data_IF_628303159010
#
_entry.id   IF_628303159010
#
_cell.length_a   1.000
_cell.length_b   1.000
_cell.length_c   1.000
_cell.angle_alpha   90.00
_cell.angle_beta   90.00
_cell.angle_gamma   90.00
#
_symmetry.space_group_name_H-M   'P 1'
#
loop_
_entity.id
_entity.type
_entity.pdbx_description
1 polymer ?
#
# COMPACT_ATOMS: atom_id res chain seq x y z
N UNK A 1 10.58 12.10 -76.05
CA UNK A 1 11.32 12.90 -74.35
C UNK A 1 10.10 13.09 -73.53
N UNK A 2 10.23 12.34 -72.68
CA UNK A 2 9.51 12.03 -71.46
C UNK A 2 8.50 13.29 -70.82
N UNK A 3 7.15 12.74 -70.64
CA UNK A 3 6.42 13.53 -69.62
C UNK A 3 7.25 13.18 -68.43
N UNK A 4 7.02 14.77 -67.06
CA UNK A 4 6.80 14.29 -65.94
C UNK A 4 6.63 15.68 -65.35
N UNK A 5 5.12 15.89 -64.86
CA UNK A 5 4.42 16.82 -64.11
C UNK A 5 4.92 16.16 -62.19
N UNK A 6 5.51 17.10 -61.30
CA UNK A 6 5.69 16.39 -60.27
C UNK A 6 4.57 17.22 -59.57
N UNK A 7 3.67 16.16 -58.70
CA UNK A 7 2.38 17.12 -58.01
C UNK A 7 3.17 16.89 -56.66
N UNK A 8 2.73 18.21 -55.66
CA UNK A 8 3.51 18.78 -54.50
C UNK A 8 2.35 17.68 -53.92
N UNK A 9 2.60 16.65 -53.75
CA UNK A 9 2.14 15.86 -52.68
C UNK A 9 2.15 16.41 -51.03
N UNK A 10 1.31 17.15 -50.58
CA UNK A 10 1.14 17.52 -49.38
C UNK A 10 1.56 16.39 -48.09
N UNK A 11 2.42 16.41 -47.69
CA UNK A 11 2.82 15.26 -46.78
C UNK A 11 2.31 15.68 -45.22
N UNK A 12 0.74 15.34 -45.34
CA UNK A 12 0.41 15.50 -43.67
C UNK A 12 0.65 14.59 -43.01
N UNK A 13 1.94 14.60 -42.16
CA UNK A 13 2.53 14.12 -41.50
C UNK A 13 1.62 14.12 -40.29
N UNK A 14 0.69 13.33 -40.20
CA UNK A 14 -0.48 12.94 -39.10
C UNK A 14 0.18 11.70 -38.38
N UNK A 15 0.81 12.33 -37.20
CA UNK A 15 1.16 11.54 -36.50
C UNK A 15 0.77 12.51 -35.15
N UNK A 16 -0.74 12.86 -34.73
CA UNK A 16 -1.30 12.98 -34.03
C UNK A 16 -0.98 11.63 -32.72
N UNK A 17 0.17 11.32 -32.17
CA UNK A 17 -0.36 10.54 -30.85
C UNK A 17 -1.05 11.21 -29.71
N UNK A 18 -1.85 10.57 -29.61
CA UNK A 18 -2.88 11.27 -28.64
C UNK A 18 -1.98 11.23 -27.48
N UNK A 19 -1.55 11.88 -26.81
CA UNK A 19 -0.93 12.80 -25.65
C UNK A 19 -1.89 12.43 -24.89
N UNK A 20 -2.59 11.81 -24.52
CA UNK A 20 -3.63 11.45 -23.53
C UNK A 20 -3.03 9.82 -22.20
N UNK A 21 -3.24 10.13 -20.95
CA UNK A 21 -2.99 9.04 -19.78
C UNK A 21 -3.26 8.09 -20.45
N UNK A 22 -2.10 7.11 -19.92
CA UNK A 22 -2.15 5.65 -20.08
C UNK A 22 -2.01 5.12 -18.60
N UNK A 23 -1.38 5.19 -17.60
CA UNK A 23 -1.30 5.50 -16.54
C UNK A 23 -1.99 6.07 -15.50
N UNK A 24 -2.62 5.52 -14.81
CA UNK A 24 -3.09 6.50 -13.26
C UNK A 24 -2.11 6.28 -11.98
N UNK A 25 -1.50 7.12 -11.31
CA UNK A 25 -1.04 6.94 -10.10
C UNK A 25 -2.22 7.26 -8.98
N UNK A 26 -2.79 6.54 -7.88
CA UNK A 26 -3.39 6.79 -6.92
C UNK A 26 -2.94 7.26 -5.71
N UNK A 27 -3.05 8.53 -5.51
CA UNK A 27 -2.05 9.01 -4.36
C UNK A 27 -2.99 9.62 -2.96
N UNK A 28 -2.95 8.46 -2.04
CA UNK A 28 -3.63 7.82 -0.72
C UNK A 28 -2.96 8.46 0.37
N UNK A 29 -3.65 9.79 0.63
CA UNK A 29 -3.31 10.56 2.36
C UNK A 29 -3.87 10.00 3.47
N UNK A 30 -3.12 10.10 4.23
CA UNK A 30 -3.74 9.77 5.43
C UNK A 30 -4.44 10.47 6.48
N UNK A 31 -4.47 10.66 7.55
CA UNK A 31 -5.12 12.25 8.52
C UNK A 31 -4.24 13.45 8.64
N UNK A 32 -5.58 14.41 7.55
CA UNK A 32 -4.94 15.76 7.56
C UNK A 32 -4.46 15.79 6.02
N UNK A 33 -4.93 15.28 4.94
CA UNK A 33 -4.91 15.94 3.51
C UNK A 33 -4.72 16.93 3.27
N UNK A 34 -3.08 17.08 2.84
CA UNK A 34 -2.83 18.26 1.38
C UNK A 34 -1.25 17.32 1.06
N UNK A 35 -1.30 16.49 1.14
CA UNK A 35 0.28 16.14 1.07
C UNK A 35 1.61 15.28 -0.27
N UNK A 36 0.91 15.35 -1.44
CA UNK A 36 1.73 14.68 -2.17
C UNK A 36 2.43 15.72 -3.12
N UNK A 37 2.20 17.14 -3.00
CA UNK A 37 2.88 18.24 -4.02
C UNK A 37 4.02 17.88 -4.37
N UNK A 38 5.11 17.50 -3.68
CA UNK A 38 6.88 17.48 -4.22
C UNK A 38 7.46 16.01 -5.30
N UNK A 39 5.97 14.63 -4.65
CA UNK A 39 5.92 13.64 -5.63
C UNK A 39 5.71 14.11 -6.85
N UNK A 40 4.07 14.79 -6.83
CA UNK A 40 3.75 14.84 -8.03
C UNK A 40 4.71 15.49 -9.16
N UNK A 41 5.39 16.67 -8.68
CA UNK A 41 5.96 17.90 -8.85
C UNK A 41 7.24 16.77 -9.93
N UNK A 42 8.35 15.98 -9.03
CA UNK A 42 9.14 15.18 -9.45
C UNK A 42 8.98 14.30 -10.30
N UNK A 43 7.44 13.90 -10.38
CA UNK A 43 6.73 12.98 -11.56
C UNK A 43 7.06 13.76 -12.90
N UNK A 44 6.18 14.42 -12.96
CA UNK A 44 5.91 15.66 -13.61
C UNK A 44 7.07 16.44 -14.59
N UNK A 45 8.45 16.80 -13.38
CA UNK A 45 9.26 17.35 -14.30
C UNK A 45 9.90 16.29 -15.01
N UNK A 46 10.22 15.58 -15.04
CA UNK A 46 11.17 14.05 -15.61
C UNK A 46 10.20 13.15 -16.51
N UNK A 47 9.90 13.77 -17.50
CA UNK A 47 10.03 13.80 -18.88
C UNK A 47 9.36 12.11 -18.93
N UNK A 48 8.70 11.59 -18.27
CA UNK A 48 7.84 10.24 -18.40
C UNK A 48 6.80 10.52 -19.54
N UNK A 49 6.02 10.28 -20.44
CA UNK A 49 5.07 10.02 -20.87
C UNK A 49 3.73 9.70 -19.58
N UNK A 50 3.77 9.70 -19.18
CA UNK A 50 2.81 9.45 -17.65
C UNK A 50 2.30 10.58 -17.49
N UNK A 51 0.96 11.00 -17.86
CA UNK A 51 0.31 11.83 -17.85
C UNK A 51 -0.46 11.74 -16.46
N UNK A 52 -0.26 11.81 -15.05
CA UNK A 52 -0.16 11.62 -14.02
C UNK A 52 -1.58 11.81 -13.53
N UNK A 53 -2.97 11.00 -13.51
CA UNK A 53 -4.25 11.48 -12.78
C UNK A 53 -4.07 11.62 -11.60
N UNK A 54 -3.64 12.31 -10.74
CA UNK A 54 -3.56 12.40 -9.41
C UNK A 54 -4.92 11.99 -8.49
N UNK A 55 -5.54 11.04 -8.25
CA UNK A 55 -6.66 11.66 -7.40
C UNK A 55 -6.47 11.66 -5.92
N UNK A 56 -5.72 12.44 -5.52
CA UNK A 56 -5.64 13.24 -3.77
C UNK A 56 -6.79 12.43 -3.17
N UNK A 57 -7.70 11.58 -2.06
CA UNK A 57 -8.67 11.20 -1.80
C UNK A 57 -9.12 12.90 -1.38
N UNK A 58 -10.24 13.17 -2.01
CA UNK A 58 -10.56 14.44 -1.73
C UNK A 58 -12.24 13.62 -0.69
N UNK A 59 -12.73 12.98 -0.94
CA UNK A 59 -13.99 11.50 -0.11
C UNK A 59 -13.11 11.46 1.14
N UNK A 60 -11.55 11.80 1.73
CA UNK A 60 -11.21 11.22 3.10
C UNK A 60 -11.00 12.91 3.99
N UNK A 61 -11.65 13.70 3.28
CA UNK A 61 -10.93 15.31 4.51
C UNK A 61 -11.36 15.13 5.16
N UNK A 62 -10.33 15.57 5.94
CA UNK A 62 -10.99 15.63 7.83
C UNK A 62 -11.48 14.80 8.79
N UNK A 63 -12.66 15.10 8.88
CA UNK A 63 -13.65 14.16 9.68
C UNK A 63 -13.93 12.69 9.19
N UNK A 64 -13.86 12.60 7.99
CA UNK A 64 -13.88 11.14 7.31
C UNK A 64 -12.89 10.12 7.06
N UNK A 65 -11.80 10.23 7.48
CA UNK A 65 -10.83 9.20 8.04
C UNK A 65 -11.41 8.63 8.66
N UNK A 66 -12.21 8.52 10.00
CA UNK A 66 -12.21 8.70 11.12
C UNK A 66 -13.79 7.49 11.33
N UNK A 67 -14.64 7.20 10.38
CA UNK A 67 -15.62 6.24 9.85
C UNK A 67 -15.62 4.78 9.67
N UNK A 68 -13.92 4.76 9.96
CA UNK A 68 -13.63 3.27 8.94
C UNK A 68 -12.92 2.53 8.03
N UNK A 69 -11.52 2.16 8.12
CA UNK A 69 -10.99 2.23 7.10
C UNK A 69 -11.58 1.32 5.86
N UNK A 70 -12.69 0.35 6.23
CA UNK A 70 -13.41 -0.25 5.25
C UNK A 70 -14.38 0.55 4.56
N UNK A 71 -14.76 1.70 5.33
CA UNK A 71 -15.34 2.86 4.49
C UNK A 71 -14.47 3.78 3.58
N UNK A 72 -13.82 4.51 4.39
CA UNK A 72 -12.71 5.06 3.39
C UNK A 72 -11.91 4.17 2.01
N UNK A 73 -11.73 2.89 2.65
CA UNK A 73 -11.37 2.11 1.71
C UNK A 73 -12.13 2.46 0.40
N UNK A 74 -13.38 1.83 0.56
CA UNK A 74 -14.88 1.96 -0.34
C UNK A 74 -14.80 3.53 -1.03
N UNK A 75 -14.80 4.09 -0.41
CA UNK A 75 -15.04 6.05 -1.10
C UNK A 75 -14.05 5.86 -2.19
N UNK A 76 -12.57 5.93 -1.81
CA UNK A 76 -11.05 5.45 -2.55
C UNK A 76 -11.45 4.84 -3.88
N UNK A 77 -12.22 3.40 -3.34
CA UNK A 77 -12.36 2.82 -4.47
C UNK A 77 -13.32 3.59 -5.75
N UNK A 78 -14.50 3.80 -5.53
CA UNK A 78 -15.73 4.53 -5.90
C UNK A 78 -15.08 5.89 -7.07
N UNK A 79 -14.05 6.54 -6.15
CA UNK A 79 -13.29 7.85 -6.44
C UNK A 79 -12.14 6.91 -8.21
N UNK A 80 -11.63 6.01 -7.88
CA UNK A 80 -10.60 5.21 -8.93
C UNK A 80 -11.49 4.56 -9.59
N UNK A 81 -12.85 4.08 -9.62
CA UNK A 81 -13.61 3.70 -10.70
C UNK A 81 -14.16 4.98 -11.56
N UNK A 82 -14.59 6.16 -10.98
CA UNK A 82 -15.19 7.37 -11.49
C UNK A 82 -14.17 7.79 -12.43
N UNK A 83 -12.65 7.94 -11.72
CA UNK A 83 -11.36 8.11 -12.91
C UNK A 83 -11.63 7.49 -14.27
N UNK A 84 -11.26 6.19 -13.84
CA UNK A 84 -10.86 4.96 -14.75
C UNK A 84 -12.09 4.83 -16.05
N UNK A 85 -13.27 5.16 -15.44
CA UNK A 85 -14.56 5.51 -16.30
C UNK A 85 -14.24 6.73 -17.39
N UNK A 86 -13.76 7.90 -16.46
CA UNK A 86 -13.61 9.02 -17.92
C UNK A 86 -11.98 9.11 -18.40
N UNK A 87 -11.70 8.27 -18.22
CA UNK A 87 -10.00 8.41 -18.38
C UNK A 87 -10.47 6.95 -19.42
N UNK A 88 -10.57 6.85 -20.81
CA UNK A 88 -10.29 5.70 -21.36
C UNK A 88 -9.22 5.47 -21.99
N UNK A 89 -8.24 6.18 -21.87
CA UNK A 89 -6.36 5.59 -22.44
C UNK A 89 -5.46 4.85 -21.35
N UNK A 90 -6.49 4.83 -20.02
CA UNK A 90 -5.73 4.36 -18.85
C UNK A 90 -5.46 2.97 -19.55
N UNK A 91 -4.51 2.43 -19.03
CA UNK A 91 -3.99 0.93 -18.72
C UNK A 91 -3.49 0.48 -18.08
N UNK A 92 -2.42 0.99 -16.93
CA UNK A 92 -1.60 0.52 -15.74
C UNK A 92 -2.50 1.67 -14.73
N UNK A 93 -1.98 1.15 -13.42
CA UNK A 93 -2.11 1.73 -12.63
C UNK A 93 -1.69 1.53 -11.47
N UNK A 94 -1.34 2.49 -10.40
CA UNK A 94 -0.67 2.34 -9.88
C UNK A 94 -0.95 3.22 -8.09
N UNK A 95 -0.40 2.75 -6.79
CA UNK A 95 -0.72 3.62 -5.76
C UNK A 95 0.98 3.81 -4.95
N UNK A 96 0.20 4.49 -4.41
CA UNK A 96 0.98 5.61 -3.54
C UNK A 96 0.63 6.00 -2.74
N UNK A 97 0.57 6.00 -0.58
CA UNK A 97 -0.13 5.71 0.39
C UNK A 97 0.79 6.20 1.65
N UNK A 98 0.36 7.04 2.32
CA UNK A 98 1.05 7.51 3.52
C UNK A 98 0.01 7.02 4.67
N UNK A 99 0.69 6.43 5.55
CA UNK A 99 0.28 6.37 7.11
C UNK A 99 -0.92 5.67 6.96
N UNK A 100 -1.67 6.18 7.47
CA UNK A 100 -3.53 5.71 7.71
C UNK A 100 -3.91 5.29 6.13
N UNK A 101 -3.60 6.07 5.15
CA UNK A 101 -3.75 5.93 3.46
C UNK A 101 -3.47 4.50 3.22
N UNK A 102 -2.76 4.34 3.42
CA UNK A 102 -1.54 2.82 3.20
C UNK A 102 -2.73 1.71 3.46
N UNK A 103 -3.81 1.50 4.62
CA UNK A 103 -5.10 0.81 5.11
C UNK A 103 -6.22 0.81 4.03
N UNK A 104 -6.20 2.65 3.92
CA UNK A 104 -7.70 2.79 2.88
C UNK A 104 -6.89 2.32 1.69
N UNK A 105 -5.86 2.45 0.92
CA UNK A 105 -5.73 1.80 -0.25
C UNK A 105 -5.70 0.20 -0.07
N UNK A 106 -5.13 -0.34 1.11
CA UNK A 106 -5.67 -2.03 0.77
C UNK A 106 -6.85 -2.12 0.57
N UNK A 107 -7.99 -1.71 1.30
CA UNK A 107 -9.03 -2.34 1.19
C UNK A 107 -9.78 -1.90 -0.11
N UNK A 108 -9.06 -0.54 -0.80
CA UNK A 108 -9.63 -0.27 -1.83
C UNK A 108 -9.08 -1.20 -2.96
N UNK A 109 -7.90 -1.66 -2.97
CA UNK A 109 -7.35 -2.87 -4.22
C UNK A 109 -8.22 -3.88 -4.37
N UNK A 110 -8.93 -4.52 -2.82
CA UNK A 110 -9.39 -5.60 -2.80
C UNK A 110 -10.68 -5.41 -3.37
N UNK A 111 -11.29 -4.42 -3.36
CA UNK A 111 -12.54 -3.98 -3.59
C UNK A 111 -12.40 -3.63 -5.49
N UNK A 112 -11.17 -2.87 -5.50
CA UNK A 112 -11.36 -2.88 -6.99
C UNK A 112 -10.38 -4.01 -8.10
N UNK A 113 -10.37 -5.23 -7.26
CA UNK A 113 -9.73 -6.66 -7.88
C UNK A 113 -10.89 -7.38 -8.50
N UNK A 114 -10.21 -7.90 -9.74
CA UNK A 114 -11.04 -8.63 -10.49
C UNK A 114 -9.84 -9.89 -11.00
N UNK A 115 -9.80 -11.25 -10.75
CA UNK A 115 -9.39 -11.78 -11.17
C UNK A 115 -9.34 -11.99 -12.63
N UNK A 116 -8.14 -12.78 -13.33
CA UNK A 116 -7.95 -12.73 -14.69
C UNK A 116 -9.09 -14.19 -15.03
N UNK A 117 -10.01 -13.65 -15.91
CA UNK A 117 -10.82 -14.72 -16.10
C UNK A 117 -10.23 -15.61 -17.76
N UNK A 118 -9.24 -15.11 -18.39
CA UNK A 118 -8.93 -16.03 -19.52
C UNK A 118 -8.45 -17.54 -19.27
N UNK A 119 -8.44 -18.02 -18.66
CA UNK A 119 -8.61 -19.41 -18.62
C UNK A 119 -9.88 -20.31 -18.01
N UNK A 120 -11.04 -20.15 -18.79
CA UNK A 120 -12.25 -21.14 -18.72
C UNK A 120 -12.61 -21.53 -19.71
N UNK A 121 -12.47 -20.49 -21.09
CA UNK A 121 -12.63 -21.39 -22.28
C UNK A 121 -11.80 -22.45 -23.13
N UNK A 122 -11.54 -23.10 -22.59
CA UNK A 122 -10.63 -24.38 -23.62
C UNK A 122 -11.88 -25.77 -22.69
N UNK A 123 -13.02 -25.33 -23.37
CA UNK A 123 -13.25 -27.64 -23.59
C UNK A 123 -12.44 -28.10 -24.71
N UNK A 124 -11.70 -28.87 -23.73
CA UNK A 124 -10.90 -30.52 -24.44
C UNK A 124 -11.44 -31.16 -23.97
N UNK A 125 -12.16 -31.93 -24.22
CA UNK A 125 -12.83 -33.60 -24.15
C UNK A 125 -11.58 -34.36 -23.54
N UNK A 126 -12.46 -35.16 -22.82
CA UNK A 126 -11.98 -36.48 -21.72
C UNK A 126 -11.05 -37.18 -22.67
N UNK A 127 -10.03 -37.95 -21.68
CA UNK A 127 -9.04 -38.84 -22.16
C UNK A 127 -7.94 -38.70 -22.94
N UNK A 128 -6.82 -38.99 -21.69
CA UNK A 128 -6.28 -39.79 -21.69
C UNK A 128 -4.81 -39.43 -20.91
N UNK A 129 -4.36 -40.46 -20.21
CA UNK A 129 -3.34 -41.39 -19.66
C UNK A 129 -2.50 -39.93 -17.87
N UNK A 130 -2.37 -40.76 -17.03
CA UNK A 130 -1.75 -40.72 -15.91
C UNK A 130 -0.19 -40.22 -16.31
N UNK A 131 0.42 -39.52 -14.81
CA UNK A 131 1.83 -39.74 -14.76
C UNK A 131 2.42 -38.02 -15.35
N UNK A 132 2.19 -37.17 -14.28
CA UNK A 132 2.96 -36.37 -13.75
C UNK A 132 3.08 -35.51 -12.91
N UNK A 133 3.14 -36.44 -11.37
CA UNK A 133 3.54 -34.76 -10.07
C UNK A 133 4.65 -34.42 -10.37
N UNK A 134 5.15 -33.34 -10.75
CA UNK A 134 6.88 -32.54 -10.82
C UNK A 134 5.90 -31.21 -10.89
N UNK A 135 6.13 -30.37 -9.84
CA UNK A 135 6.35 -29.07 -9.92
C UNK A 135 5.05 -28.20 -10.64
N UNK A 136 4.11 -27.77 -9.59
CA UNK A 136 3.65 -26.43 -9.58
C UNK A 136 4.28 -25.44 -8.54
N UNK A 137 5.05 -24.91 -8.89
CA UNK A 137 5.49 -23.74 -9.08
C UNK A 137 4.34 -22.75 -9.07
N UNK A 138 4.04 -22.30 -8.26
CA UNK A 138 2.76 -21.41 -8.17
C UNK A 138 3.34 -19.68 -8.36
N UNK A 139 3.74 -19.48 -10.00
CA UNK A 139 3.93 -18.36 -10.70
C UNK A 139 2.84 -17.93 -10.97
N UNK A 140 2.56 -16.98 -9.70
CA UNK A 140 1.78 -15.30 -9.65
C UNK A 140 1.89 -14.84 -10.91
N UNK A 141 2.67 -14.51 -11.92
CA UNK A 141 2.67 -13.87 -13.08
C UNK A 141 1.64 -13.74 -14.19
N UNK A 142 0.18 -14.00 -13.92
CA UNK A 142 -1.02 -14.02 -14.69
C UNK A 142 -1.96 -13.29 -14.16
N UNK A 143 -1.75 -12.88 -13.00
CA UNK A 143 -2.66 -12.26 -11.89
C UNK A 143 -3.60 -11.05 -11.68
N UNK A 144 -4.59 -11.01 -12.13
CA UNK A 144 -5.84 -10.27 -11.80
C UNK A 144 -5.20 -8.78 -12.56
N UNK A 145 -6.18 -8.28 -12.46
CA UNK A 145 -6.62 -6.73 -12.35
C UNK A 145 -7.09 -5.69 -11.65
N UNK A 146 -7.09 -4.39 -11.13
CA UNK A 146 -7.13 -3.45 -10.32
C UNK A 146 -8.20 -2.08 -11.22
N UNK A 147 -9.07 -2.70 -11.08
CA UNK A 147 -10.26 -1.39 -11.55
C UNK A 147 -10.45 -1.62 -13.41
N UNK A 148 -9.96 -2.95 -13.68
CA UNK A 148 -9.57 -3.53 -15.32
C UNK A 148 -8.17 -2.52 -15.61
N UNK A 149 -7.61 -2.00 -14.77
CA UNK A 149 -6.33 -1.61 -15.07
C UNK A 149 -5.31 -2.93 -14.73
N UNK A 150 -4.01 -2.97 -15.54
CA UNK A 150 -2.91 -3.63 -14.91
C UNK A 150 -2.59 -2.89 -13.65
N UNK A 151 -2.23 -3.77 -12.63
CA UNK A 151 -1.40 -3.36 -11.56
C UNK A 151 0.12 -2.73 -11.46
N UNK A 152 0.43 -1.84 -11.45
CA UNK A 152 2.36 -2.05 -11.14
C UNK A 152 3.09 -2.00 -10.13
N UNK A 153 2.50 -0.53 -9.15
CA UNK A 153 3.04 -0.57 -7.81
C UNK A 153 1.64 -0.40 -6.62
N UNK A 154 2.34 -1.06 -5.29
CA UNK A 154 1.68 -0.40 -4.16
C UNK A 154 2.66 -0.06 -3.35
N UNK A 155 2.84 0.83 -3.32
CA UNK A 155 3.87 1.96 -2.48
C UNK A 155 3.17 2.22 -0.88
N UNK A 156 3.86 2.26 0.28
CA UNK A 156 3.34 2.82 1.14
C UNK A 156 4.64 3.45 1.96
N UNK A 157 4.56 4.41 3.01
CA UNK A 157 5.30 4.95 3.30
C UNK A 157 4.61 5.21 4.72
N UNK A 158 4.94 5.04 5.66
CA UNK A 158 5.23 4.61 7.58
C UNK A 158 3.34 4.24 7.84
N UNK A 159 2.78 3.23 6.81
CA UNK A 159 1.61 2.68 7.10
C UNK A 159 1.71 1.60 8.12
N UNK A 160 0.75 1.72 9.13
CA UNK A 160 0.52 0.63 9.90
C UNK A 160 0.18 -0.28 9.63
N UNK A 161 0.69 -1.61 8.90
CA UNK A 161 0.24 -2.73 8.53
C UNK A 161 -0.63 -3.32 9.00
N UNK A 162 0.06 -3.41 10.66
CA UNK A 162 -0.12 -4.38 11.64
C UNK A 162 -1.02 -3.81 12.42
N UNK A 163 -1.33 -2.20 12.54
CA UNK A 163 -2.14 -1.44 13.21
C UNK A 163 -0.74 -0.83 14.13
N UNK A 164 -1.58 -0.29 15.69
CA UNK A 164 -0.60 0.34 16.65
C UNK A 164 -0.58 -0.52 17.81
N UNK A 165 0.78 -0.94 18.05
CA UNK A 165 0.31 -1.35 19.85
C UNK A 165 0.67 -0.15 20.83
N UNK A 166 0.35 0.50 21.86
CA UNK A 166 0.12 1.60 22.34
C UNK A 166 1.36 1.13 23.56
N UNK A 167 2.26 1.20 23.91
CA UNK A 167 3.50 0.93 24.94
C UNK A 167 2.90 2.03 25.90
N UNK A 168 2.81 1.48 27.27
CA UNK A 168 3.01 1.84 28.62
C UNK A 168 2.44 3.00 29.43
N UNK A 169 0.85 2.94 29.38
CA UNK A 169 0.22 3.49 30.93
C UNK A 169 -1.43 3.78 30.28
N UNK A 170 -2.22 2.52 31.36
CA UNK A 170 -3.45 2.72 31.23
C UNK A 170 -4.28 3.77 31.44
N UNK A 171 -5.61 4.35 31.48
CA UNK A 171 -6.54 4.13 30.88
C UNK A 171 -7.20 4.78 30.79
N UNK A 172 -7.36 5.78 29.35
CA UNK A 172 -8.55 6.54 28.59
C UNK A 172 -8.19 6.53 27.17
N UNK A 173 -6.91 6.62 26.55
CA UNK A 173 -6.54 7.25 25.43
C UNK A 173 -5.10 6.60 25.27
N UNK A 174 -4.63 5.46 25.26
CA UNK A 174 -3.16 4.71 24.72
C UNK A 174 -2.22 5.49 24.10
N UNK A 175 -1.91 6.43 24.82
CA UNK A 175 -0.38 6.94 24.77
C UNK A 175 -0.21 6.97 23.35
N UNK A 176 -1.00 7.47 22.47
CA UNK A 176 -0.58 8.21 20.82
C UNK A 176 -1.14 9.56 21.01
N UNK A 177 -0.09 10.29 20.67
CA UNK A 177 0.05 11.57 20.94
C UNK A 177 -0.77 12.07 19.24
N UNK A 178 -1.01 11.38 18.28
CA UNK A 178 -1.64 11.55 17.29
C UNK A 178 -3.58 11.58 17.76
N UNK A 179 -3.88 10.19 18.44
CA UNK A 179 -4.83 10.22 18.54
C UNK A 179 -5.67 11.37 19.81
N UNK A 180 -4.53 11.50 20.86
CA UNK A 180 -4.83 12.89 21.77
C UNK A 180 -4.98 14.05 21.53
N UNK A 181 -3.97 14.84 20.12
CA UNK A 181 -4.19 15.81 19.87
C UNK A 181 -5.31 15.62 19.25
N UNK A 182 -6.53 14.69 18.49
CA UNK A 182 -7.24 14.51 17.75
C UNK A 182 -8.93 14.69 18.79
N UNK A 183 -8.72 14.66 19.60
CA UNK A 183 -9.57 14.14 21.07
C UNK A 183 -9.93 14.96 21.32
N UNK A 184 -9.86 16.38 21.05
CA UNK A 184 -10.18 17.16 21.98
C UNK A 184 -11.16 18.40 20.89
N UNK A 185 -12.72 19.37 21.23
CA UNK A 185 -13.30 18.62 22.02
C UNK A 185 -14.50 17.73 21.75
N UNK A 186 -14.23 16.81 20.80
CA UNK A 186 -15.29 15.65 20.22
C UNK A 186 -15.13 14.20 21.52
N UNK A 187 -14.14 14.26 21.90
CA UNK A 187 -13.84 13.01 22.64
C UNK A 187 -15.00 11.51 22.34
N UNK A 188 -16.14 11.89 22.75
CA UNK A 188 -16.96 10.57 22.80
C UNK A 188 -17.06 9.83 21.28
N UNK A 189 -17.19 10.66 20.09
CA UNK A 189 -17.49 10.31 18.71
C UNK A 189 -16.02 9.91 18.05
N UNK A 190 -15.20 10.35 18.72
CA UNK A 190 -13.53 9.98 18.36
C UNK A 190 -12.60 9.47 18.73
N UNK A 191 -13.54 8.28 19.19
CA UNK A 191 -12.63 6.78 19.46
C UNK A 191 -13.53 6.15 18.37
N UNK A 192 -13.24 6.87 17.16
CA UNK A 192 -14.03 6.43 15.99
C UNK A 192 -13.79 4.50 15.34
N UNK A 193 -14.16 4.10 14.53
CA UNK A 193 -14.40 2.81 13.88
C UNK A 193 -13.08 3.10 13.64
N UNK A 194 -12.32 3.25 13.08
CA UNK A 194 -10.98 3.43 12.38
C UNK A 194 -10.13 3.36 13.63
N UNK A 195 -10.13 4.09 14.59
CA UNK A 195 -9.37 3.60 16.00
C UNK A 195 -9.38 2.39 16.44
N UNK A 196 -10.62 1.65 16.91
CA UNK A 196 -10.70 0.47 16.80
C UNK A 196 -10.14 -0.82 15.89
N UNK A 197 -10.13 -0.79 14.66
CA UNK A 197 -9.28 -1.24 13.73
C UNK A 197 -8.17 -1.29 13.65
N UNK A 198 -7.37 -0.04 13.97
CA UNK A 198 -6.37 0.45 14.24
C UNK A 198 -5.50 -0.56 15.55
N UNK A 199 -6.34 -0.46 16.30
CA UNK A 199 -5.65 -1.21 17.75
C UNK A 199 -6.40 -2.72 17.80
N UNK A 200 -7.31 -3.17 16.84
CA UNK A 200 -7.42 -4.67 16.52
C UNK A 200 -8.50 -5.13 17.14
N UNK A 201 -9.20 -3.60 18.17
CA UNK A 201 -10.69 -3.93 19.05
C UNK A 201 -11.72 -4.50 18.33
N UNK A 202 -11.92 -3.89 16.57
CA UNK A 202 -13.15 -3.81 15.78
C UNK A 202 -13.75 -5.27 15.83
N UNK A 203 -12.82 -6.79 15.93
CA UNK A 203 -13.85 -7.86 15.64
C UNK A 203 -14.53 -8.71 16.86
N UNK A 204 -15.06 -9.31 16.84
CA UNK A 204 -15.72 -10.39 17.72
C UNK A 204 -15.23 -11.69 17.57
N UNK A 205 -15.45 -12.45 18.80
CA UNK A 205 -14.89 -14.07 18.70
C UNK A 205 -15.00 -14.82 17.70
N UNK A 206 -15.65 -14.99 16.92
CA UNK A 206 -15.76 -15.31 15.48
C UNK A 206 -16.11 -14.51 14.30
N UNK A 207 -15.45 -13.43 14.34
CA UNK A 207 -15.14 -12.50 13.31
C UNK A 207 -14.00 -11.67 13.68
N UNK A 208 -12.98 -11.92 13.04
CA UNK A 208 -11.19 -11.34 13.03
C UNK A 208 -11.69 -9.85 12.76
N UNK A 209 -10.79 -8.86 13.48
CA UNK A 209 -10.49 -7.85 13.26
C UNK A 209 -10.15 -7.58 11.60
N UNK A 210 -10.18 -6.47 11.02
CA UNK A 210 -10.07 -5.63 9.69
C UNK A 210 -8.85 -5.93 9.29
N UNK A 211 -8.07 -5.50 10.08
CA UNK A 211 -6.55 -5.63 9.33
C UNK A 211 -6.13 -7.11 9.42
N UNK A 212 -6.32 -7.84 10.20
CA UNK A 212 -6.11 -9.18 10.27
C UNK A 212 -7.45 -10.18 9.06
N UNK A 213 -8.52 -9.65 8.71
CA UNK A 213 -9.00 -10.00 7.32
C UNK A 213 -8.46 -9.43 6.06
N UNK A 214 -7.45 -8.31 6.34
CA UNK A 214 -7.11 -7.95 5.35
C UNK A 214 -5.50 -8.41 5.19
N UNK A 215 -5.49 -9.02 5.57
CA UNK A 215 -4.16 -10.20 5.67
C UNK A 215 -4.24 -11.32 5.00
N UNK A 216 -5.69 -12.01 4.64
CA UNK A 216 -5.93 -12.89 4.08
C UNK A 216 -6.84 -12.90 3.25
N UNK A 217 -7.16 -13.53 2.12
CA UNK A 217 -8.35 -13.79 1.15
C UNK A 217 -9.53 -14.92 2.09
N UNK A 218 -10.86 -14.17 1.48
CA UNK A 218 -12.16 -14.94 2.13
C UNK A 218 -12.78 -15.18 1.00
N UNK A 219 -13.57 -16.18 1.36
CA UNK A 219 -14.91 -15.79 0.16
C UNK A 219 -15.38 -14.51 -0.93
N UNK A 220 -15.62 -13.08 -0.03
CA UNK A 220 -16.18 -12.53 -0.40
C UNK A 220 -15.13 -11.32 -0.58
N UNK A 221 -13.96 -10.98 -0.13
CA UNK A 221 -13.36 -10.24 -0.27
C UNK A 221 -11.69 -10.77 -0.70
N UNK A 222 -11.17 -10.68 -1.41
CA UNK A 222 -9.64 -11.00 -2.39
C UNK A 222 -8.74 -9.69 -1.43
N UNK A 223 -8.14 -9.31 -0.73
CA UNK A 223 -6.63 -9.01 -0.11
C UNK A 223 -5.81 -9.27 -0.19
N UNK A 224 -5.49 -10.81 0.07
CA UNK A 224 -3.94 -10.94 -0.79
C UNK A 224 -3.85 -11.04 -2.20
N UNK A 225 -5.03 -11.81 -2.92
CA UNK A 225 -4.68 -11.84 -4.18
C UNK A 225 -4.93 -10.71 -5.02
N UNK A 226 -6.02 -9.38 -4.73
CA UNK A 226 -5.65 -8.01 -5.04
C UNK A 226 -4.05 -7.68 -4.77
N UNK A 227 -3.45 -7.55 -3.55
CA UNK A 227 -2.35 -7.35 -3.35
C UNK A 227 -1.13 -8.12 -4.05
N UNK A 228 -1.24 -9.00 -4.46
CA UNK A 228 -0.25 -10.24 -5.42
C UNK A 228 -0.45 -9.67 -6.55
N UNK A 229 -1.22 -9.34 -6.91
CA UNK A 229 -1.49 -8.59 -8.40
C UNK A 229 -0.93 -7.77 -8.86
N UNK A 230 -0.07 -6.52 -7.75
CA UNK A 230 0.64 -5.88 -8.16
C UNK A 230 2.20 -6.33 -8.49
N UNK A 231 2.93 -5.94 -9.67
CA UNK A 231 4.23 -6.45 -10.26
C UNK A 231 5.30 -6.12 -8.83
N UNK A 232 5.28 -4.57 -8.45
CA UNK A 232 5.88 -4.74 -7.29
C UNK A 232 5.33 -3.86 -5.94
N UNK A 233 5.53 -4.51 -4.83
CA UNK A 233 4.67 -4.23 -3.80
C UNK A 233 6.15 -3.30 -2.51
N UNK A 234 6.47 -2.10 -2.73
CA UNK A 234 7.17 -1.48 -1.56
C UNK A 234 6.65 -1.28 0.02
N UNK A 235 7.37 -1.25 0.98
CA UNK A 235 7.09 -0.42 2.18
C UNK A 235 8.67 0.41 2.35
N UNK A 236 8.44 1.49 2.69
CA UNK A 236 9.00 2.70 3.33
C UNK A 236 8.51 2.75 4.75
N UNK A 237 9.72 2.53 5.57
CA UNK A 237 9.40 2.42 7.19
C UNK A 237 10.69 3.26 7.91
N UNK A 238 10.18 4.09 8.96
CA UNK A 238 10.82 4.64 9.67
C UNK A 238 11.42 3.83 10.88
N UNK A 239 12.91 3.80 10.80
CA UNK A 239 13.34 2.95 11.76
C UNK A 239 13.67 3.52 13.09
N UNK A 240 13.44 4.64 13.23
CA UNK A 240 13.09 5.72 14.48
C UNK A 240 12.57 6.95 14.15
N UNK A 241 12.78 7.19 15.62
CA UNK A 241 11.34 8.83 15.69
C UNK A 241 10.24 8.49 15.24
N UNK A 242 10.01 8.30 14.68
CA UNK A 242 8.22 7.85 14.44
C UNK A 242 7.31 7.10 15.60
N UNK A 243 6.95 8.38 15.93
CA UNK A 243 5.82 8.09 17.41
C UNK A 243 4.72 8.15 16.62
N UNK A 244 4.38 7.92 15.69
CA UNK A 244 2.98 7.54 15.13
C UNK A 244 3.04 6.10 15.03
N UNK A 245 3.71 5.89 14.04
CA UNK A 245 3.99 4.19 12.98
C UNK A 245 5.03 3.63 13.61
N UNK A 246 5.23 2.61 14.43
CA UNK A 246 6.38 1.71 14.84
C UNK A 246 6.94 1.08 13.39
N UNK A 247 8.25 1.03 13.41
CA UNK A 247 9.21 0.29 12.24
C UNK A 247 9.21 -1.12 12.02
N UNK A 248 8.47 -1.63 13.14
CA UNK A 248 7.67 -3.00 12.93
C UNK A 248 6.87 -3.23 12.18
N UNK A 249 5.70 -2.27 11.93
CA UNK A 249 4.25 -2.31 11.80
C UNK A 249 4.52 -2.02 10.43
N UNK A 250 5.43 -0.57 10.32
CA UNK A 250 5.07 -0.11 8.27
C UNK A 250 6.23 -0.84 7.64
N UNK A 251 7.32 -1.74 8.02
CA UNK A 251 7.89 -2.67 7.43
C UNK A 251 7.59 -3.65 7.25
N UNK A 252 6.57 -4.78 8.23
CA UNK A 252 6.01 -5.87 8.20
C UNK A 252 6.45 -6.87 8.39
N UNK A 253 7.70 -6.75 9.72
CA UNK A 253 8.93 -7.08 10.22
C UNK A 253 8.02 -7.63 11.76
N UNK A 254 8.98 -9.25 12.04
CA UNK A 254 8.96 -9.05 13.35
C UNK A 254 9.87 -8.45 14.19
N UNK A 255 9.80 -8.13 16.10
CA UNK A 255 10.94 -7.38 16.70
C UNK A 255 12.43 -8.26 16.33
N UNK A 256 12.57 -9.46 16.04
CA UNK A 256 13.08 -10.66 15.98
C UNK A 256 14.26 -9.86 14.57
N UNK A 257 13.45 -9.70 13.68
CA UNK A 257 13.86 -9.13 12.22
C UNK A 257 14.33 -7.82 12.34
N UNK A 258 14.20 -7.06 13.31
CA UNK A 258 14.90 -5.80 13.11
C UNK A 258 16.08 -5.58 13.99
N UNK A 259 17.36 -5.19 12.82
CA UNK A 259 18.49 -5.12 13.47
C UNK A 259 18.63 -3.65 13.87
N UNK A 260 19.94 -3.59 14.05
CA UNK A 260 20.32 -2.10 14.26
C UNK A 260 20.69 -1.18 13.13
N UNK A 261 19.97 -0.49 12.35
CA UNK A 261 19.67 0.12 11.12
C UNK A 261 20.99 0.98 11.09
N UNK A 262 21.37 0.80 9.90
CA UNK A 262 22.69 1.84 9.38
C UNK A 262 23.16 3.24 9.91
N UNK A 263 24.15 3.42 9.69
CA UNK A 263 24.10 4.82 10.40
C UNK A 263 24.77 5.81 9.09
N UNK A 264 24.78 4.92 7.96
CA UNK A 264 24.89 5.97 6.07
C UNK A 264 23.53 5.91 5.43
N UNK A 265 23.47 6.75 4.99
CA UNK A 265 22.68 6.98 4.30
C UNK A 265 22.81 6.06 2.79
N UNK A 266 21.92 5.59 1.43
CA UNK A 266 22.12 5.01 0.32
C UNK A 266 22.80 6.12 -0.38
N UNK A 267 23.94 6.16 -1.26
CA UNK A 267 24.35 7.09 -2.07
C UNK A 267 23.44 7.43 -3.16
N UNK A 268 23.42 9.52 -3.30
CA UNK A 268 21.99 9.71 -3.92
C UNK A 268 20.94 9.96 -3.53
N UNK A 269 20.67 9.38 -2.38
CA UNK A 269 19.25 9.07 -0.98
C UNK A 269 19.26 9.33 0.28
N UNK A 270 19.39 10.46 0.45
CA UNK A 270 19.58 11.14 1.66
C UNK A 270 18.35 10.38 2.56
N UNK A 271 18.66 10.08 3.97
CA UNK A 271 17.84 9.40 5.04
C UNK A 271 17.16 7.71 4.38
N UNK A 272 17.57 7.43 3.19
CA UNK A 272 17.61 6.07 2.84
C UNK A 272 18.88 4.91 3.17
N UNK A 273 18.43 4.27 3.91
CA UNK A 273 19.75 3.39 5.09
C UNK A 273 19.31 1.77 4.82
N UNK A 274 18.47 1.50 4.56
CA UNK A 274 18.57 0.10 3.51
C UNK A 274 17.26 0.01 2.60
N UNK A 275 17.63 -0.97 2.07
CA UNK A 275 16.44 -1.51 0.79
C UNK A 275 16.93 -3.01 0.47
N UNK A 276 15.91 -3.53 0.39
CA UNK A 276 16.21 -4.95 1.09
C UNK A 276 14.47 -5.65 0.14
N UNK A 277 15.26 -6.57 -0.85
CA UNK A 277 13.79 -7.28 -1.23
C UNK A 277 13.79 -8.82 -0.52
N UNK A 278 12.55 -8.98 -0.18
CA UNK A 278 12.16 -10.11 0.85
C UNK A 278 11.62 -11.17 -0.21
N UNK A 279 11.74 -12.01 -0.63
CA UNK A 279 10.82 -12.54 -1.37
C UNK A 279 9.52 -13.55 -0.89
N UNK A 280 9.04 -13.77 -1.42
CA UNK A 280 7.29 -14.41 -0.92
C UNK A 280 7.81 -15.66 0.04
N UNK A 281 7.37 -15.83 1.66
CA UNK A 281 7.10 -16.83 2.36
C UNK A 281 5.94 -18.06 2.10
N UNK A 282 5.83 -18.94 2.03
CA UNK A 282 4.75 -19.73 2.04
C UNK A 282 4.28 -20.31 2.96
N UNK A 283 2.85 -20.16 3.26
CA UNK A 283 2.24 -20.32 4.29
C UNK A 283 0.95 -20.97 4.25
N UNK A 284 -0.06 -21.39 5.04
CA UNK A 284 -1.47 -21.53 5.03
C UNK A 284 -2.25 -20.72 4.81
N UNK A 285 -1.62 -19.22 4.62
CA UNK A 285 -2.69 -18.21 4.54
C UNK A 285 -2.34 -17.90 6.92
N UNK A 286 -2.83 -16.75 6.83
CA UNK A 286 -3.34 -15.97 8.32
C UNK A 286 -4.43 -17.61 9.00
N UNK A 287 -4.41 -18.32 9.68
CA UNK A 287 -5.00 -18.99 10.44
C UNK A 287 -6.12 -17.91 11.86
N UNK A 288 -7.07 -18.03 11.93
CA UNK A 288 -7.83 -17.47 13.46
C UNK A 288 -7.28 -18.92 14.22
N UNK A 289 -6.25 -18.85 14.95
CA UNK A 289 -6.31 -19.58 15.83
C UNK A 289 -7.73 -19.77 16.91
N UNK A 290 -7.92 -21.26 17.23
CA UNK A 290 -8.35 -20.89 18.38
C UNK A 290 -7.97 -20.46 19.66
N UNK A 291 -7.19 -20.54 19.79
CA UNK A 291 -5.68 -19.13 21.00
C UNK A 291 -5.95 -18.03 20.75
N UNK A 292 -6.56 -17.71 19.57
CA UNK A 292 -6.36 -16.12 19.33
C UNK A 292 -7.88 -15.66 20.05
N UNK A 293 -8.78 -16.62 19.64
CA UNK A 293 -10.57 -16.32 20.33
C UNK A 293 -10.40 -16.15 21.19
N UNK A 294 -9.65 -17.35 21.81
CA UNK A 294 -9.73 -17.67 23.55
C UNK A 294 -8.70 -16.56 24.56
N UNK A 295 -7.53 -16.19 24.10
CA UNK A 295 -6.72 -15.00 24.13
C UNK A 295 -8.04 -13.52 24.04
N UNK A 296 -8.61 -13.33 22.80
CA UNK A 296 -9.42 -12.25 23.09
C UNK A 296 -10.53 -12.21 24.14
N UNK A 297 -11.26 -12.89 24.26
CA UNK A 297 -12.26 -13.67 25.19
C UNK A 297 -11.64 -12.89 26.63
N UNK A 298 -10.92 -13.20 27.18
CA UNK A 298 -10.11 -13.72 28.02
C UNK A 298 -9.69 -11.80 28.20
N UNK A 299 -9.63 -11.56 27.36
CA UNK A 299 -8.47 -9.75 27.22
C UNK A 299 -10.19 -8.90 27.20
N UNK A 300 -11.32 -9.46 26.82
CA UNK A 300 -12.47 -9.01 27.04
C UNK A 300 -13.35 -8.90 28.52
N UNK A 301 -13.36 -10.01 28.74
CA UNK A 301 -13.97 -10.52 29.89
C UNK A 301 -13.09 -10.09 31.43
N UNK A 302 -11.72 -9.88 31.00
CA UNK A 302 -11.01 -9.53 32.66
C UNK A 302 -9.82 -8.12 32.78
N UNK A 303 -9.74 -7.57 31.40
CA UNK A 303 -9.42 -5.81 31.60
C UNK A 303 -8.03 -6.75 31.89
N UNK A 304 -7.38 -7.64 32.16
CA UNK A 304 -5.87 -8.00 32.08
C UNK A 304 -4.84 -7.22 30.70
N UNK A 305 -3.59 -6.82 32.06
CA UNK A 305 -3.00 -6.76 30.67
C UNK A 305 -2.38 -7.53 30.02
N UNK A 306 -2.18 -8.60 30.26
CA UNK A 306 -1.08 -9.78 30.00
C UNK A 306 -1.68 -10.29 28.96
N UNK A 307 -3.00 -10.31 29.03
CA UNK A 307 -4.29 -11.07 28.04
C UNK A 307 -4.13 -10.20 26.86
N UNK A 308 -3.96 -8.94 26.88
CA UNK A 308 -4.54 -7.79 25.78
C UNK A 308 -3.09 -8.13 25.19
N UNK A 309 -2.11 -7.73 25.60
CA UNK A 309 -0.61 -8.64 24.91
C UNK A 309 -0.63 -9.72 23.99
N UNK A 310 -0.71 -10.58 25.04
CA UNK A 310 -1.13 -11.59 24.11
C UNK A 310 -2.05 -11.64 23.12
N UNK A 311 -3.23 -11.51 23.07
CA UNK A 311 -3.64 -11.38 21.95
C UNK A 311 -3.30 -10.23 20.72
N UNK A 312 -2.85 -9.71 20.83
CA UNK A 312 -2.04 -8.81 19.82
C UNK A 312 -1.13 -9.28 19.50
N UNK A 313 -0.31 -9.84 20.34
CA UNK A 313 0.98 -11.06 19.76
C UNK A 313 0.62 -11.63 18.55
N UNK A 314 -0.53 -12.74 19.24
CA UNK A 314 -1.14 -13.82 18.28
C UNK A 314 -1.34 -13.19 16.89
N UNK A 315 -2.38 -12.41 16.84
CA UNK A 315 -3.14 -11.21 15.80
C UNK A 315 -1.98 -10.69 14.76
N UNK A 316 -1.17 -10.30 15.64
CA UNK A 316 -0.11 -9.30 14.44
C UNK A 316 1.44 -10.98 14.00
N UNK A 317 1.44 -11.76 14.66
CA UNK A 317 2.19 -12.83 13.90
C UNK A 317 1.18 -13.17 12.82
N UNK A 318 0.09 -13.14 12.97
CA UNK A 318 -0.83 -14.10 11.71
C UNK A 318 -1.22 -13.07 10.75
N UNK A 319 -1.25 -11.96 10.70
CA UNK A 319 -1.17 -10.66 10.02
C UNK A 319 0.23 -10.42 9.28
N UNK A 320 1.51 -10.64 9.67
CA UNK A 320 2.68 -10.96 9.05
C UNK A 320 3.06 -11.98 8.79
N UNK A 321 2.71 -13.30 9.04
CA UNK A 321 2.70 -14.32 8.28
C UNK A 321 1.71 -14.33 7.16
N UNK A 322 0.77 -13.47 7.46
CA UNK A 322 -0.50 -13.27 6.06
C UNK A 322 0.01 -12.58 4.78
N UNK A 323 0.39 -11.57 5.43
CA UNK A 323 0.82 -10.48 4.17
C UNK A 323 2.90 -10.86 3.94
N UNK A 324 3.33 -11.61 4.56
CA UNK A 324 5.14 -11.91 3.94
C UNK A 324 4.36 -13.22 2.94
N UNK A 325 3.41 -14.16 2.71
CA UNK A 325 3.14 -14.89 1.79
C UNK A 325 2.92 -13.88 -0.13
N UNK A 326 3.50 -12.61 0.05
CA UNK A 326 3.71 -11.92 -0.88
C UNK A 326 5.42 -11.50 -0.90
N UNK A 327 5.98 -11.17 -1.96
CA UNK A 327 7.49 -10.52 -1.87
C UNK A 327 7.08 -9.13 -1.90
N UNK A 328 7.97 -8.56 -0.61
CA UNK A 328 7.99 -7.11 -0.57
C UNK A 328 9.51 -6.52 -0.86
N UNK A 329 9.56 -5.42 -1.48
CA UNK A 329 10.77 -4.32 -1.38
C UNK A 329 10.64 -3.18 0.14
N UNK A 330 11.41 -3.85 0.86
CA UNK A 330 11.34 -2.91 2.24
C UNK A 330 12.40 -1.92 2.13
N UNK A 331 12.11 -0.60 2.50
CA UNK A 331 13.18 0.66 2.58
C UNK A 331 13.16 0.87 4.09
N UNK A 332 13.98 0.96 4.72
CA UNK A 332 14.37 1.45 5.74
C UNK A 332 14.73 2.86 5.54
N UNK A 333 14.23 3.78 6.18
CA UNK A 333 14.33 5.35 6.67
C UNK A 333 14.65 5.95 7.91
N UNK A 334 16.00 6.18 8.10
CA UNK A 334 16.39 7.05 8.96
C UNK A 334 16.52 8.59 8.79
N UNK A 335 15.84 9.37 9.61
CA UNK A 335 16.16 10.80 10.29
C UNK A 335 17.08 11.54 10.97
N UNK A 336 18.05 10.32 11.94
CA UNK A 336 18.71 10.53 12.56
C UNK A 336 20.10 11.74 12.33
N UNK A 337 20.13 11.98 11.46
CA UNK A 337 21.00 12.97 10.85
C UNK A 337 20.56 14.51 10.22
N UNK A 338 19.01 14.74 10.79
CA UNK A 338 18.19 15.57 10.31
C UNK A 338 18.09 16.50 11.01
N UNK A 339 18.20 18.05 11.43
CA UNK A 339 18.08 19.07 12.17
C UNK A 339 16.63 18.56 13.28
N UNK A 340 15.45 18.42 13.07
CA UNK A 340 14.06 17.81 13.94
C UNK A 340 14.19 16.32 13.22
N UNK A 341 14.49 15.26 14.21
CA UNK A 341 14.48 13.78 13.50
C UNK A 341 13.39 13.59 14.10
N UNK A 342 12.54 14.13 14.73
CA UNK A 342 11.10 13.73 16.08
C UNK A 342 10.13 14.07 14.73
N UNK A 343 10.46 14.81 13.67
CA UNK A 343 9.21 14.56 12.57
C UNK A 343 9.16 13.81 11.69
N UNK A 344 10.14 12.73 11.89
CA UNK A 344 10.09 10.95 10.81
C UNK A 344 8.88 10.98 10.40
N UNK A 345 7.72 10.75 10.70
CA UNK A 345 6.51 10.25 10.13
C UNK A 345 5.90 11.93 8.98
N UNK A 346 6.31 12.76 9.28
CA UNK A 346 6.09 14.14 8.03
C UNK A 346 7.16 13.69 7.42
N UNK A 347 8.59 13.62 7.82
CA UNK A 347 9.80 14.41 6.47
C UNK A 347 9.54 13.00 5.91
N UNK A 348 9.59 11.46 6.01
CA UNK A 348 9.01 10.72 5.08
C UNK A 348 8.37 10.74 4.03
N UNK A 349 6.83 11.94 4.02
CA UNK A 349 6.35 12.24 3.07
C UNK A 349 6.29 13.17 3.00
N UNK A 350 7.63 14.37 3.39
CA UNK A 350 7.41 15.63 2.97
C UNK A 350 6.50 16.72 3.11
N UNK A 351 5.66 16.70 4.53
CA UNK A 351 4.55 17.26 4.80
C UNK A 351 4.14 18.55 4.30
N UNK A 352 5.33 19.21 4.66
CA UNK A 352 5.48 20.91 4.59
C UNK A 352 6.64 21.41 4.43
N UNK A 353 6.70 21.67 2.90
CA UNK A 353 8.17 21.90 2.35
C UNK A 353 9.44 22.69 3.20
N UNK A 354 9.12 23.47 3.38
CA UNK A 354 9.91 24.56 4.66
C UNK A 354 10.11 23.59 6.02
N UNK A 355 9.28 22.87 6.15
CA UNK A 355 9.74 22.02 7.40
C UNK A 355 10.13 20.54 7.48
N UNK A 356 10.18 19.84 6.44
CA UNK A 356 9.84 18.53 5.74
C UNK A 356 10.82 18.22 5.11
N UNK A 357 11.63 19.35 4.47
CA UNK A 357 12.81 19.21 3.15
C UNK A 357 13.60 18.12 3.51
N UNK A 358 13.76 17.57 4.87
CA UNK A 358 14.33 16.13 4.81
C UNK A 358 14.46 15.16 4.39
N UNK A 359 12.81 15.13 3.78
CA UNK A 359 12.41 13.74 3.08
C UNK A 359 12.62 13.67 2.16
N UNK A 360 13.18 14.64 1.26
CA UNK A 360 13.34 14.82 -0.31
C UNK A 360 14.21 13.17 -0.71
N UNK A 361 15.69 13.39 -0.44
CA UNK A 361 16.04 12.06 -0.54
C UNK A 361 15.24 10.85 -0.50
N UNK A 362 14.20 10.66 0.37
CA UNK A 362 13.52 9.37 0.01
C UNK A 362 12.51 9.88 -1.16
N UNK A 363 11.74 10.85 -1.06
CA UNK A 363 10.96 11.11 -1.97
C UNK A 363 11.15 11.01 -3.43
N UNK A 364 12.62 11.13 -3.79
CA UNK A 364 13.73 10.85 -5.12
C UNK A 364 13.52 9.76 -4.96
N UNK A 365 14.24 8.74 -4.07
CA UNK A 365 14.11 7.49 -3.96
C UNK A 365 13.04 6.66 -4.33
N UNK A 366 11.80 7.30 -4.18
CA UNK A 366 10.57 6.46 -4.05
C UNK A 366 9.73 7.04 -5.60
N UNK A 367 10.01 7.85 -6.39
CA UNK A 367 10.14 8.47 -8.00
C UNK A 367 10.78 7.71 -8.47
N UNK A 368 12.13 7.67 -8.57
CA UNK A 368 12.63 6.71 -9.09
C UNK A 368 12.45 4.91 -9.05
N UNK A 369 12.42 4.33 -7.96
CA UNK A 369 11.33 2.88 -7.77
C UNK A 369 10.43 3.45 -9.08
N UNK A 370 9.04 4.03 -8.89
CA UNK A 370 8.33 3.98 -10.01
C UNK A 370 9.13 4.17 -11.62
N UNK A 371 9.49 4.82 -11.37
CA UNK A 371 10.31 4.98 -12.83
C UNK A 371 11.01 3.97 -13.33
N UNK A 372 11.90 2.47 -12.53
CA UNK A 372 12.13 1.79 -12.80
C UNK A 372 10.95 0.75 -13.31
N UNK A 373 10.11 0.77 -12.66
CA UNK A 373 8.92 -0.20 -12.94
C UNK A 373 8.24 0.18 -14.69
N UNK A 374 8.57 1.63 -15.02
CA UNK A 374 7.73 1.94 -15.79
C UNK A 374 8.37 1.22 -16.86
N UNK A 375 9.86 1.68 -16.81
CA UNK A 375 10.84 1.40 -18.01
C UNK A 375 10.80 -0.58 -18.68
N UNK A 376 10.87 -0.80 -17.51
CA UNK A 376 10.59 -2.55 -17.42
C UNK A 376 9.69 -2.64 -18.04
N UNK A 377 7.94 -2.35 -17.94
CA UNK A 377 6.74 -2.26 -18.13
C UNK A 377 6.73 -2.14 -20.17
N UNK A 378 7.26 -0.97 -20.32
CA UNK A 378 7.51 -0.52 -21.97
C UNK A 378 8.47 -1.77 -22.48
N UNK A 379 9.29 -2.50 -22.18
CA UNK A 379 10.02 -3.20 -22.64
C UNK A 379 9.47 -4.36 -23.02
N UNK A 380 9.17 -4.60 -21.87
CA UNK A 380 8.27 -5.85 -21.98
C UNK A 380 7.29 -6.22 -22.92
N UNK A 381 6.40 -5.09 -23.19
CA UNK A 381 5.57 -5.05 -24.59
C UNK A 381 5.80 -4.78 -25.56
N UNK A 382 7.44 -4.72 -25.93
CA UNK A 382 7.62 -4.46 -27.13
C UNK A 382 8.29 -5.52 -28.06
N UNK A 383 8.28 -6.84 -27.88
CA UNK A 383 8.74 -7.88 -28.17
C UNK A 383 7.86 -9.10 -28.24
#
# INVERSE_FOLDING_TARGET
>A
MSTTTEGNSVATTSANLNNDPDHLLVLVHGISGRQYLNVRLMVKQESLKINLMSAASASNAYSLTFTGIDEAGMRLADEVRQVVKQTKSLKRISFLAHSLGGLFARYAVAVLYSPDTYTSDQHVDTENSMMESSQRTTNFSNGGMIAGLEPINFITLATPHLGVRGKNQLPFLLGIQFLEKLAAPLAPYFVGRTGAQLFLTDGEPNNPSLLLRMASDCKDEKFLSALGAFRCRVVYANVSYDHMVGWRTSSIRRESELGKPPSKSLDGYRHVVDVKYCPPVPSDGPQFPPEAVKAKETAQNTHDTQNIVEYHEIVEEEMIRGLQQLGWKKVDVSFHSAFWPFFAHNNINVKYEFLHNAGAGVITHVADSIRQQETSSVLAGSF
#
